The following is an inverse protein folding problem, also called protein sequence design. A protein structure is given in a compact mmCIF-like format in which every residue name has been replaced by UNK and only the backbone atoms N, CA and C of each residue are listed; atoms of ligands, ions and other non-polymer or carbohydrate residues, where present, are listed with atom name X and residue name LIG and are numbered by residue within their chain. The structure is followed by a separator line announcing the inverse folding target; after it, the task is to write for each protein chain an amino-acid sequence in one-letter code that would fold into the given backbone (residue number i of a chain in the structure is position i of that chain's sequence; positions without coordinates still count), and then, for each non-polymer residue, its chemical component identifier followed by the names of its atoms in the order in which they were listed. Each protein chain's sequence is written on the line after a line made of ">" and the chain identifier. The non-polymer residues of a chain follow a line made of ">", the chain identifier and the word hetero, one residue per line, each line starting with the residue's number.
data_IF_585675416801
#
_entry.id   IF_585675416801
#
_cell.length_a   1.000
_cell.length_b   1.000
_cell.length_c   1.000
_cell.angle_alpha   90.00
_cell.angle_beta   90.00
_cell.angle_gamma   90.00
#
_symmetry.space_group_name_H-M   'P 1'
#
loop_
_entity.id
_entity.type
_entity.pdbx_description
1 polymer ?
#
# COMPACT_ATOMS: atom_id res chain seq x y z
N UNK A 1 -25.51 14.88 4.12
CA UNK A 1 -25.40 14.18 5.55
C UNK A 1 -26.65 13.62 5.28
N UNK A 2 -27.55 14.01 5.48
CA UNK A 2 -29.20 12.06 5.17
C UNK A 2 -28.52 11.26 4.73
N UNK A 3 -28.46 11.26 3.20
CA UNK A 3 -27.99 10.10 2.42
C UNK A 3 -27.00 8.99 2.97
N UNK A 4 -25.65 9.58 3.61
CA UNK A 4 -24.67 8.98 4.08
C UNK A 4 -25.06 8.44 5.32
N UNK A 5 -25.98 9.05 6.08
CA UNK A 5 -26.83 8.37 8.00
C UNK A 5 -27.53 6.91 7.40
N UNK A 6 -28.16 6.96 6.09
CA UNK A 6 -28.67 6.16 4.99
C UNK A 6 -28.07 4.88 5.13
N UNK A 7 -27.06 5.31 4.01
CA UNK A 7 -26.07 3.89 4.11
C UNK A 7 -25.71 3.39 5.43
N UNK A 8 -25.21 3.76 6.06
CA UNK A 8 -25.05 2.96 7.44
C UNK A 8 -26.09 2.36 8.25
N UNK A 9 -27.34 3.07 7.49
CA UNK A 9 -28.35 2.12 8.14
C UNK A 9 -28.60 0.87 7.34
N UNK A 10 -28.02 0.78 6.28
CA UNK A 10 -28.23 -0.51 5.09
C UNK A 10 -27.53 -1.46 5.36
N UNK A 11 -26.47 -1.40 5.97
CA UNK A 11 -25.11 -2.08 6.49
C UNK A 11 -25.60 -3.28 7.67
N UNK A 12 -26.59 -3.23 8.35
CA UNK A 12 -27.05 -4.43 9.60
C UNK A 12 -28.08 -4.69 8.65
N UNK A 13 -28.65 -5.03 7.20
CA UNK A 13 -29.85 -5.23 6.51
C UNK A 13 -29.55 -6.48 5.66
N UNK A 14 -28.01 -6.43 5.13
CA UNK A 14 -27.36 -7.57 4.17
C UNK A 14 -26.24 -8.61 5.23
N UNK A 15 -26.46 -8.37 6.27
CA UNK A 15 -26.14 -9.44 7.19
C UNK A 15 -26.77 -10.71 7.50
N UNK A 16 -27.94 -9.78 7.40
CA UNK A 16 -29.52 -11.01 7.81
C UNK A 16 -29.37 -12.35 6.51
N UNK A 17 -28.40 -11.83 5.05
CA UNK A 17 -29.04 -12.36 4.04
C UNK A 17 -27.82 -13.80 3.67
N UNK A 18 -26.93 -13.92 4.51
CA UNK A 18 -25.75 -14.78 4.62
C UNK A 18 -25.71 -15.69 5.08
N UNK A 19 -25.92 -17.12 4.21
CA UNK A 19 -25.46 -18.74 5.10
C UNK A 19 -24.88 -19.09 5.74
N UNK A 20 -25.02 -19.72 6.70
CA UNK A 20 -23.70 -20.27 7.44
C UNK A 20 -22.76 -20.65 6.86
N UNK A 21 -21.40 -20.52 6.39
CA UNK A 21 -20.28 -21.39 5.68
C UNK A 21 -19.59 -21.26 4.67
N UNK A 22 -20.04 -19.67 4.12
CA UNK A 22 -19.65 -19.22 3.24
C UNK A 22 -18.71 -18.28 3.32
N UNK A 23 -17.49 -17.76 3.43
CA UNK A 23 -16.54 -16.62 3.21
C UNK A 23 -17.53 -15.12 3.00
N UNK A 24 -17.89 -14.82 4.03
CA UNK A 24 -19.63 -13.76 3.61
C UNK A 24 -19.16 -12.38 3.11
N UNK A 25 -17.65 -11.92 2.92
CA UNK A 25 -17.01 -10.93 2.72
C UNK A 25 -17.64 -10.53 1.46
N UNK A 26 -17.33 -11.25 0.09
CA UNK A 26 -17.44 -10.59 -1.36
C UNK A 26 -19.26 -10.63 -1.71
N UNK A 27 -20.21 -11.44 -1.02
CA UNK A 27 -21.98 -11.91 -1.30
C UNK A 27 -21.97 -10.28 -0.62
N UNK A 28 -21.48 -10.24 0.65
CA UNK A 28 -22.11 -8.82 1.24
C UNK A 28 -21.20 -7.60 0.66
N UNK A 29 -20.26 -7.51 0.00
CA UNK A 29 -19.75 -6.40 -0.81
C UNK A 29 -20.71 -5.76 -2.03
N UNK A 30 -20.93 -7.41 -2.79
CA UNK A 30 -21.90 -7.18 -3.63
C UNK A 30 -23.12 -6.59 -3.21
N UNK A 31 -23.71 -7.50 -2.42
CA UNK A 31 -24.88 -6.37 -1.91
C UNK A 31 -24.91 -5.10 -1.64
N UNK A 32 -23.95 -4.38 -0.52
CA UNK A 32 -23.85 -3.37 -0.53
C UNK A 32 -23.85 -2.18 -1.53
N UNK A 33 -22.73 -2.75 -2.56
CA UNK A 33 -22.87 -2.06 -3.53
C UNK A 33 -23.64 -1.92 -4.29
N UNK A 34 -24.73 -2.70 -4.65
CA UNK A 34 -26.03 -2.89 -5.53
C UNK A 34 -26.74 -1.88 -4.28
N UNK A 35 -27.53 -2.25 -3.40
CA UNK A 35 -27.79 -0.66 -2.68
C UNK A 35 -27.72 0.24 -2.80
N UNK A 36 -26.27 0.75 -2.82
CA UNK A 36 -25.99 2.08 -2.84
C UNK A 36 -26.21 2.29 -4.46
N UNK A 37 -25.77 1.66 -5.12
CA UNK A 37 -26.27 1.96 -6.74
C UNK A 37 -28.17 2.31 -6.60
N UNK A 38 -28.73 1.58 -6.43
CA UNK A 38 -30.03 1.71 -5.85
C UNK A 38 -30.49 3.17 -5.69
N UNK A 39 -30.01 3.20 -4.15
CA UNK A 39 -30.39 4.41 -3.83
C UNK A 39 -29.56 5.91 -4.93
N UNK A 40 -28.64 6.04 -5.31
CA UNK A 40 -28.11 6.84 -6.50
C UNK A 40 -28.84 6.87 -7.44
N UNK A 41 -29.52 5.67 -7.97
CA UNK A 41 -29.91 5.16 -9.50
C UNK A 41 -29.08 5.17 -10.46
N UNK A 42 -28.19 4.29 -9.85
CA UNK A 42 -27.38 4.21 -10.91
C UNK A 42 -27.14 2.58 -11.01
N UNK A 43 -26.88 2.37 -12.59
CA UNK A 43 -26.28 0.97 -12.89
C UNK A 43 -25.95 0.01 -11.78
N UNK A 44 -26.72 -1.19 -11.50
CA UNK A 44 -25.62 -2.02 -11.20
C UNK A 44 -24.22 -2.73 -11.23
N UNK A 45 -23.75 -3.13 -10.94
CA UNK A 45 -22.25 -3.64 -11.23
C UNK A 45 -22.44 -4.98 -11.50
N UNK A 46 -21.88 -5.54 -12.73
CA UNK A 46 -21.80 -6.97 -12.89
C UNK A 46 -20.75 -7.60 -12.29
N UNK A 47 -20.75 -9.29 -12.04
CA UNK A 47 -20.04 -9.34 -11.56
C UNK A 47 -18.69 -9.45 -11.85
N UNK A 48 -18.16 -9.37 -12.79
CA UNK A 48 -17.04 -8.81 -13.46
C UNK A 48 -16.26 -7.60 -13.11
N UNK A 49 -17.39 -6.42 -12.84
CA UNK A 49 -17.15 -4.82 -12.46
C UNK A 49 -16.69 -5.34 -10.82
N UNK A 50 -17.48 -6.06 -10.24
CA UNK A 50 -17.25 -6.16 -8.68
C UNK A 50 -15.89 -6.98 -8.06
N UNK A 51 -15.40 -8.25 -9.02
CA UNK A 51 -14.16 -8.56 -9.11
C UNK A 51 -13.22 -7.83 -9.21
N UNK A 52 -13.18 -6.87 -10.39
CA UNK A 52 -12.01 -5.91 -10.63
C UNK A 52 -12.11 -4.87 -9.95
N UNK A 53 -12.90 -4.11 -8.93
CA UNK A 53 -12.99 -3.35 -8.07
C UNK A 53 -11.97 -4.28 -6.72
N UNK A 54 -12.60 -5.34 -6.29
CA UNK A 54 -11.79 -6.06 -5.22
C UNK A 54 -10.30 -6.33 -5.51
N UNK A 55 -10.03 -6.10 -7.07
CA UNK A 55 -8.30 -6.72 -7.33
C UNK A 55 -7.59 -5.32 -7.76
N UNK A 56 -8.40 -4.27 -7.79
CA UNK A 56 -7.99 -3.20 -7.77
C UNK A 56 -8.24 -2.38 -6.31
N UNK A 57 -8.27 -2.38 -5.25
CA UNK A 57 -8.39 -2.38 -4.21
C UNK A 57 -7.24 -2.97 -3.09
N UNK A 58 -6.94 -4.37 -3.66
CA UNK A 58 -5.97 -5.22 -3.48
C UNK A 58 -4.30 -4.23 -4.18
N UNK A 59 -4.50 -4.47 -5.16
CA UNK A 59 -3.41 -3.90 -5.76
C UNK A 59 -2.98 -2.06 -4.87
N UNK A 60 -4.25 -1.17 -4.76
CA UNK A 60 -3.88 -0.26 -4.32
C UNK A 60 -4.01 -0.03 -2.97
N UNK A 61 -3.75 -0.80 -2.41
CA UNK A 61 -3.24 -1.56 -0.30
C UNK A 61 -2.28 -1.11 -0.03
N UNK A 62 -1.06 -1.74 -1.02
CA UNK A 62 0.30 -1.85 -0.60
C UNK A 62 0.78 0.10 -0.72
N UNK A 63 -0.12 0.83 -1.17
CA UNK A 63 0.17 2.19 -1.43
C UNK A 63 -0.22 3.06 -0.17
N UNK A 64 -2.24 2.42 -0.22
CA UNK A 64 -2.88 3.66 1.13
C UNK A 64 -1.98 2.79 2.24
N UNK A 65 -1.51 1.49 2.90
CA UNK A 65 -0.72 1.22 3.75
C UNK A 65 0.63 1.91 3.94
N UNK A 66 1.11 2.83 3.02
CA UNK A 66 2.24 3.44 3.03
C UNK A 66 2.13 4.62 3.56
N UNK A 67 0.81 5.10 2.15
CA UNK A 67 0.56 6.69 3.29
C UNK A 67 0.03 6.60 4.44
N UNK A 68 -0.60 5.71 4.88
CA UNK A 68 -1.06 5.91 6.26
C UNK A 68 0.58 5.67 7.29
N UNK A 69 1.45 5.30 7.03
CA UNK A 69 2.46 5.30 7.74
C UNK A 69 3.24 7.20 7.69
N UNK A 70 3.36 7.32 6.27
CA UNK A 70 3.86 8.91 5.98
C UNK A 70 2.95 9.68 5.93
N UNK A 71 1.72 9.77 6.56
CA UNK A 71 0.84 10.75 6.66
C UNK A 71 0.38 10.55 7.73
N UNK A 72 1.22 9.61 8.94
CA UNK A 72 0.59 9.41 10.11
C UNK A 72 0.85 10.74 11.13
N UNK A 73 -0.42 11.07 11.58
CA UNK A 73 -0.34 12.46 12.75
C UNK A 73 0.82 12.08 14.01
N UNK A 74 1.11 11.10 13.70
CA UNK A 74 1.92 10.58 15.03
C UNK A 74 2.94 9.66 14.90
N UNK A 75 4.49 10.01 15.47
CA UNK A 75 5.30 9.20 15.32
C UNK A 75 5.69 9.20 13.49
N UNK A 76 5.22 9.94 12.93
CA UNK A 76 5.56 10.14 11.33
C UNK A 76 7.13 11.33 11.13
N UNK A 77 8.65 10.47 11.31
CA UNK A 77 9.52 11.13 10.77
C UNK A 77 10.23 10.76 9.52
N UNK A 78 11.48 11.33 9.67
CA UNK A 78 11.85 11.28 8.07
C UNK A 78 12.66 10.10 7.92
N UNK A 79 12.75 9.58 8.93
CA UNK A 79 13.52 7.77 8.93
C UNK A 79 12.21 7.24 8.56
N UNK A 80 11.30 7.13 8.83
CA UNK A 80 10.18 6.64 8.09
C UNK A 80 9.98 6.34 6.41
N UNK A 81 10.87 7.49 5.88
CA UNK A 81 10.35 7.58 4.51
C UNK A 81 11.02 6.61 3.75
N UNK A 82 12.30 6.16 4.14
CA UNK A 82 13.39 5.35 3.30
C UNK A 82 12.77 3.86 3.30
N UNK A 83 12.90 3.71 4.40
CA UNK A 83 12.16 2.00 4.86
C UNK A 83 10.50 1.60 4.24
N UNK A 84 10.19 2.75 4.20
CA UNK A 84 8.60 2.63 3.91
C UNK A 84 8.36 2.57 2.56
N UNK A 85 9.23 3.39 1.48
CA UNK A 85 9.30 3.50 0.11
C UNK A 85 9.81 1.72 -0.49
N UNK A 86 10.72 1.61 0.45
CA UNK A 86 11.73 0.82 -0.06
C UNK A 86 10.53 -0.74 -0.31
N UNK A 87 9.72 -0.68 1.02
CA UNK A 87 8.92 -1.95 0.96
C UNK A 87 7.84 -1.65 0.33
N UNK A 88 7.21 -0.78 0.38
CA UNK A 88 6.01 -0.49 -1.00
C UNK A 88 6.48 -1.02 -2.37
N UNK A 89 8.06 -0.16 -2.65
CA UNK A 89 8.39 -0.75 -3.79
C UNK A 89 8.54 -1.99 -4.28
N UNK A 90 9.02 -2.83 -3.10
CA UNK A 90 9.05 -4.34 -3.45
C UNK A 90 7.80 -5.04 -3.41
N UNK A 91 6.81 -4.50 -2.37
CA UNK A 91 5.11 -5.27 -2.48
C UNK A 91 4.73 -5.25 -3.98
N UNK A 92 4.81 -3.48 -4.70
CA UNK A 92 4.46 -3.60 -5.69
C UNK A 92 4.99 -4.62 -7.02
N UNK A 93 6.38 -4.82 -6.69
CA UNK A 93 6.81 -5.34 -7.43
C UNK A 93 6.17 -7.37 -7.42
N UNK A 94 6.37 -7.50 -5.84
CA UNK A 94 5.55 -8.39 -6.17
C UNK A 94 4.46 -8.95 -6.77
N UNK A 95 3.55 -8.02 -6.82
CA UNK A 95 2.23 -8.17 -7.64
C UNK A 95 2.89 -7.98 -8.97
N UNK A 96 3.53 -7.16 -9.02
CA UNK A 96 3.85 -7.38 -10.66
C UNK A 96 4.27 -8.37 -11.23
N UNK A 97 5.04 -8.95 -10.53
CA UNK A 97 5.37 -10.29 -10.96
C UNK A 97 4.37 -11.43 -10.83
N UNK A 98 3.81 -11.20 -10.13
CA UNK A 98 2.46 -11.91 -9.90
C UNK A 98 1.69 -12.08 -11.07
N UNK A 99 0.87 -10.69 -11.70
CA UNK A 99 0.64 -10.45 -12.32
C UNK A 99 0.91 -10.64 -13.80
N UNK A 100 2.28 -11.08 -14.08
CA UNK A 100 3.09 -11.51 -14.64
C UNK A 100 2.82 -12.90 -15.36
N UNK A 101 2.74 -13.99 -14.43
CA UNK A 101 2.64 -15.27 -14.48
C UNK A 101 1.57 -15.72 -15.30
N UNK A 102 1.34 -16.68 -15.98
CA UNK A 102 0.49 -17.46 -16.50
C UNK A 102 -1.23 -17.48 -15.98
N UNK A 103 -1.00 -17.79 -14.40
CA UNK A 103 -2.02 -18.60 -13.56
C UNK A 103 -2.40 -17.16 -12.87
N UNK A 104 -2.14 -15.91 -13.49
CA UNK A 104 -2.72 -14.72 -12.59
C UNK A 104 -4.10 -14.55 -13.04
N UNK A 105 -5.14 -14.40 -12.02
CA UNK A 105 -6.32 -13.72 -11.75
C UNK A 105 -6.67 -12.85 -13.18
N UNK A 106 -7.94 -12.65 -13.93
CA UNK A 106 -7.79 -12.20 -14.88
C UNK A 106 -8.10 -10.77 -14.57
N UNK A 107 -8.43 -9.97 -13.44
CA UNK A 107 -8.29 -9.42 -12.74
C UNK A 107 -7.15 -8.46 -12.51
N UNK A 108 -6.30 -9.11 -11.89
CA UNK A 108 -5.06 -8.84 -11.61
C UNK A 108 -3.95 -8.76 -12.99
N UNK A 109 -4.23 -9.36 -13.83
CA UNK A 109 -4.00 -8.82 -15.17
C UNK A 109 -4.35 -7.80 -15.57
N UNK A 110 -5.66 -7.71 -15.62
CA UNK A 110 -6.13 -6.50 -16.17
C UNK A 110 -5.66 -4.54 -15.07
N UNK A 111 -4.92 -5.30 -13.93
CA UNK A 111 -4.39 -4.34 -13.08
C UNK A 111 -2.83 -3.75 -13.15
N UNK A 112 -2.12 -4.72 -14.53
CA UNK A 112 -0.57 -4.53 -14.46
C UNK A 112 -0.25 -3.47 -15.11
N UNK A 113 -0.95 -2.84 -15.76
CA UNK A 113 -0.59 -1.50 -16.11
C UNK A 113 -0.63 -0.11 -15.01
N UNK A 114 -1.41 -0.57 -14.38
CA UNK A 114 -1.98 0.18 -12.79
C UNK A 114 -0.16 0.15 -12.08
N UNK A 115 -0.21 -0.82 -11.60
CA UNK A 115 1.13 -1.31 -11.05
C UNK A 115 2.43 -0.81 -11.58
N UNK A 116 2.84 -0.93 -13.11
CA UNK A 116 3.80 -0.38 -13.21
C UNK A 116 4.14 1.01 -13.49
N UNK A 117 2.88 1.38 -13.65
CA UNK A 117 2.52 2.95 -13.17
C UNK A 117 2.66 3.85 -12.03
N UNK A 118 2.42 2.62 -10.82
CA UNK A 118 2.62 3.49 -9.84
C UNK A 118 3.95 3.32 -9.42
N UNK A 119 4.69 2.09 -9.97
CA UNK A 119 6.28 1.54 -9.22
C UNK A 119 7.09 3.19 -10.48
N UNK A 120 6.44 3.44 -11.43
CA UNK A 120 7.51 4.03 -11.90
C UNK A 120 7.48 5.78 -11.81
N UNK A 121 5.96 6.01 -10.99
CA UNK A 121 5.68 7.22 -10.35
C UNK A 121 6.40 7.43 -9.11
N UNK A 122 6.42 6.71 -8.61
CA UNK A 122 7.29 6.26 -7.06
C UNK A 122 8.48 6.78 -7.21
N UNK A 123 9.20 5.74 -8.09
CA UNK A 123 10.64 6.01 -8.57
C UNK A 123 11.09 7.08 -8.84
N UNK A 124 10.37 7.77 -10.03
CA UNK A 124 10.42 8.75 -10.97
C UNK A 124 10.79 10.18 -9.49
N UNK A 125 9.71 10.27 -8.39
CA UNK A 125 9.38 11.12 -7.66
C UNK A 125 10.63 11.22 -6.16
N UNK A 126 10.23 10.10 -5.99
CA UNK A 126 11.23 9.35 -4.46
C UNK A 126 12.51 9.07 -4.72
N UNK A 127 13.15 8.85 -5.44
CA UNK A 127 14.61 7.78 -5.75
C UNK A 127 15.76 8.49 -5.39
N UNK A 128 15.85 10.18 -6.34
CA UNK A 128 16.70 10.64 -5.68
C UNK A 128 16.46 11.21 -4.41
N UNK A 129 15.58 11.57 -3.56
CA UNK A 129 15.37 11.66 -2.60
C UNK A 129 15.57 10.95 -0.96
N UNK A 130 15.59 9.59 -1.58
CA UNK A 130 15.89 7.88 -1.14
C UNK A 130 17.42 8.11 -1.15
N UNK A 131 17.96 8.78 -1.87
CA UNK A 131 19.47 8.78 -1.83
C UNK A 131 20.35 9.42 -1.03
N UNK A 132 19.31 10.71 -0.74
CA UNK A 132 19.98 11.61 0.14
C UNK A 132 20.63 11.14 1.50
N UNK A 133 21.95 11.85 1.72
CA UNK A 133 22.49 11.43 3.10
C UNK A 133 21.09 11.68 4.27
N UNK A 134 20.65 12.54 4.02
CA UNK A 134 20.26 13.03 5.43
C UNK A 134 18.56 12.09 5.50
N UNK A 135 18.54 11.66 4.43
CA UNK A 135 17.44 10.56 4.39
C UNK A 135 17.76 9.46 4.85
N UNK A 136 19.15 8.64 4.39
CA UNK A 136 19.43 7.29 4.50
C UNK A 136 20.05 7.70 6.35
N UNK A 137 20.60 8.57 6.92
CA UNK A 137 21.02 8.56 8.18
C UNK A 137 19.94 8.99 8.86
N UNK A 138 18.21 9.28 8.72
CA UNK A 138 17.45 9.18 9.77
C UNK A 138 16.45 8.00 9.72
N UNK A 139 16.60 7.54 8.76
CA UNK A 139 16.24 5.75 8.76
C UNK A 139 17.22 4.94 9.43
N UNK A 140 18.77 4.77 8.77
CA UNK A 140 19.45 4.13 9.94
C UNK A 140 19.44 4.21 11.57
N UNK A 141 18.97 5.89 11.64
CA UNK A 141 19.23 6.17 13.10
C UNK A 141 17.95 5.53 14.04
N UNK A 142 17.11 5.50 13.26
CA UNK A 142 15.50 4.54 14.38
C UNK A 142 16.27 3.08 14.85
N UNK A 143 15.93 3.21 15.90
CA UNK A 143 16.41 1.82 16.15
C UNK A 143 15.32 0.62 15.98
N UNK A 144 13.95 0.45 15.21
CA UNK A 144 12.77 0.31 14.71
C UNK A 144 13.59 -0.82 13.45
N UNK A 145 13.80 -0.03 12.60
CA UNK A 145 14.57 -0.26 11.25
C UNK A 145 15.83 -0.61 11.29
N UNK A 146 17.11 0.37 11.83
CA UNK A 146 18.31 0.42 11.24
C UNK A 146 18.44 -0.08 9.86
N UNK A 147 19.06 -1.18 9.39
CA UNK A 147 19.21 -1.64 8.07
C UNK A 147 18.79 -2.57 7.45
N UNK A 148 17.71 -3.29 8.37
CA UNK A 148 16.98 -3.96 7.40
C UNK A 148 16.09 -3.93 6.61
N UNK A 149 15.91 -2.86 5.94
CA UNK A 149 15.04 -1.91 5.24
C UNK A 149 16.47 -1.89 4.06
N UNK A 150 17.44 -2.49 3.86
CA UNK A 150 18.81 -2.67 2.82
C UNK A 150 18.69 -4.06 2.53
N UNK A 151 18.56 -4.39 1.13
CA UNK A 151 18.67 -5.76 0.65
C UNK A 151 20.12 -6.07 0.34
N UNK A 152 21.04 -5.23 0.20
CA UNK A 152 22.57 -5.35 -0.35
C UNK A 152 23.19 -5.59 0.69
N UNK A 153 24.30 -6.17 1.00
CA UNK A 153 25.14 -5.92 1.74
C UNK A 153 26.16 -5.11 1.78
N UNK A 154 26.94 -4.27 0.45
CA UNK A 154 27.60 -3.65 0.06
C UNK A 154 27.22 -2.21 0.70
N UNK A 155 25.60 -1.98 -0.23
CA UNK A 155 25.06 -0.33 0.72
C UNK A 155 24.95 -0.55 1.91
N UNK A 156 24.71 -1.87 2.66
CA UNK A 156 24.72 -1.62 4.02
C UNK A 156 25.71 -1.81 5.03
N UNK A 157 27.11 -1.67 4.52
CA UNK A 157 28.25 -1.14 4.80
C UNK A 157 28.76 0.37 4.28
N UNK A 158 28.42 0.95 3.26
CA UNK A 158 28.51 1.68 2.59
C UNK A 158 27.71 3.11 4.09
N UNK A 159 26.48 2.51 4.27
CA UNK A 159 25.61 3.56 5.28
C UNK A 159 25.98 3.23 6.61
N UNK A 160 26.62 1.98 7.21
CA UNK A 160 27.08 2.05 8.19
C UNK A 160 28.63 2.74 8.29
N UNK A 161 29.54 3.37 7.12
CA UNK A 161 30.64 3.87 7.09
C UNK A 161 30.44 5.33 7.17
N UNK A 162 29.42 5.65 6.96
CA UNK A 162 28.61 6.63 6.35
C UNK A 162 28.15 7.38 8.30
N UNK A 163 27.38 6.45 8.54
CA UNK A 163 26.92 6.90 10.06
C UNK A 163 27.88 7.12 11.20
N UNK A 164 29.12 5.87 11.01
CA UNK A 164 30.45 6.49 11.64
C UNK A 164 31.09 7.50 10.99
N UNK A 165 31.66 8.38 10.25
CA UNK A 165 31.56 9.14 9.83
C UNK A 165 31.25 10.50 10.38
N UNK A 166 29.40 10.47 10.49
CA UNK A 166 28.86 11.68 11.01
C UNK A 166 29.52 11.68 12.68
N UNK A 167 28.78 10.30 13.35
CA UNK A 167 29.41 10.25 14.81
C UNK A 167 30.80 10.80 15.22
N UNK A 168 31.67 10.56 14.38
CA UNK A 168 33.06 11.26 14.52
C UNK A 168 33.00 12.78 14.37
N UNK A 169 32.03 13.27 13.53
CA UNK A 169 31.86 14.85 13.98
C UNK A 169 31.40 15.51 14.90
N UNK A 170 30.87 14.88 15.73
CA UNK A 170 30.29 14.98 16.69
C UNK A 170 30.93 14.77 18.14
N UNK A 171 31.74 13.83 17.85
CA UNK A 171 32.98 13.22 19.03
C UNK A 171 33.98 12.62 18.90
N UNK A 172 34.81 14.07 18.14
CA UNK A 172 35.84 13.72 18.24
C UNK A 172 36.79 13.12 19.14
N UNK A 173 37.70 12.20 18.75
CA UNK A 173 38.95 11.23 19.68
C UNK A 173 39.44 12.22 20.89
#
# INVERSE_FOLDING_TARGET
>A
MQRLSHIATLTPQASDLIAPGEDPAPEYDRLLLHSVCDEFGLRRFSPQEIDFIHNFVNVMHPLAAALNILQGEKNTFLGYLVPTIVHLKNDLRGLLDESSKPTATEGLAACRLLIQTMIQAICKRLDGRLEEKESILAAVLLPMFKLDWVSDDIQRLQYRVMLKQEVQLFCPP
#
